data_IF_373557391901
#
_entry.id   IF_373557391901
#
_cell.length_a   1.000
_cell.length_b   1.000
_cell.length_c   1.000
_cell.angle_alpha   90.00
_cell.angle_beta   90.00
_cell.angle_gamma   90.00
#
_symmetry.space_group_name_H-M   'P 1'
#
loop_
_entity.id
_entity.type
_entity.pdbx_description
1 polymer ?
#
# COMPACT_ATOMS: atom_id res chain seq x y z
N UNK A 1 24.55 45.78 -11.59
CA UNK A 1 23.40 46.00 -11.18
C UNK A 1 23.02 44.75 -10.87
N UNK A 2 22.72 44.75 -9.67
CA UNK A 2 22.20 43.27 -9.31
C UNK A 2 21.14 42.88 -8.77
N UNK A 3 19.88 41.80 -9.47
CA UNK A 3 18.48 41.85 -9.22
C UNK A 3 18.32 41.41 -8.01
N UNK A 4 17.54 42.30 -7.23
CA UNK A 4 17.49 41.83 -6.25
C UNK A 4 16.09 40.32 -5.87
N UNK A 5 16.21 39.21 -5.12
CA UNK A 5 15.86 37.92 -5.10
C UNK A 5 14.21 38.08 -4.85
N UNK A 6 13.32 39.24 -4.22
CA UNK A 6 12.26 39.00 -3.33
C UNK A 6 11.34 39.66 -4.78
N UNK A 7 11.23 39.62 -5.84
CA UNK A 7 10.09 39.63 -6.76
C UNK A 7 9.83 38.33 -7.83
N UNK A 8 10.56 37.40 -7.51
CA UNK A 8 9.95 35.85 -8.71
C UNK A 8 9.74 34.59 -7.38
N UNK A 9 9.16 35.21 -5.64
CA UNK A 9 8.27 34.14 -5.20
C UNK A 9 6.84 34.82 -5.36
N UNK A 10 6.31 36.08 -5.29
CA UNK A 10 5.05 36.59 -5.21
C UNK A 10 4.45 36.21 -6.23
N UNK A 11 5.03 36.01 -7.57
CA UNK A 11 4.31 35.78 -8.66
C UNK A 11 3.78 34.45 -8.74
N UNK A 12 4.11 33.46 -7.98
CA UNK A 12 3.99 31.89 -7.57
C UNK A 12 2.68 31.72 -6.82
N UNK A 13 2.84 32.18 -5.67
CA UNK A 13 1.98 32.19 -4.61
C UNK A 13 0.27 32.28 -5.15
N UNK A 14 0.57 33.88 -6.33
CA UNK A 14 -1.22 34.45 -6.83
C UNK A 14 -1.37 33.32 -7.11
N UNK A 15 -0.91 32.96 -8.56
CA UNK A 15 -0.79 31.80 -9.28
C UNK A 15 -2.04 30.19 -8.85
N UNK A 16 -1.47 30.31 -7.48
CA UNK A 16 -2.39 29.21 -6.80
C UNK A 16 -3.93 29.52 -6.25
N UNK A 17 -3.71 30.43 -5.88
CA UNK A 17 -4.85 30.92 -5.05
C UNK A 17 -6.50 30.94 -5.60
N UNK A 18 -6.58 31.37 -6.55
CA UNK A 18 -7.58 31.48 -7.85
C UNK A 18 -8.09 30.25 -8.29
N UNK A 19 -7.77 29.25 -7.87
CA UNK A 19 -8.33 27.76 -8.70
C UNK A 19 -8.73 26.72 -7.76
N UNK A 20 -9.48 27.90 -6.69
CA UNK A 20 -10.35 26.92 -5.36
C UNK A 20 -11.68 27.74 -5.37
N UNK A 21 -12.18 27.53 -6.13
CA UNK A 21 -14.17 28.28 -5.97
C UNK A 21 -14.51 28.09 -7.47
N UNK A 22 -14.69 26.81 -8.06
CA UNK A 22 -16.29 26.32 -8.41
C UNK A 22 -15.81 25.04 -8.83
N UNK A 23 -16.69 24.23 -7.83
CA UNK A 23 -17.60 23.20 -8.56
C UNK A 23 -18.84 22.79 -7.48
N UNK A 24 -19.98 23.49 -7.26
CA UNK A 24 -20.87 22.91 -6.79
C UNK A 24 -21.29 21.31 -7.62
N UNK A 25 -21.42 20.51 -7.30
CA UNK A 25 -22.10 19.20 -7.73
C UNK A 25 -22.43 18.84 -6.20
N UNK A 26 -23.64 18.09 -6.73
CA UNK A 26 -25.30 18.06 -5.64
C UNK A 26 -25.39 16.46 -5.69
N UNK A 27 -24.97 15.92 -4.96
CA UNK A 27 -26.01 14.48 -4.44
C UNK A 27 -24.82 12.99 -4.22
N UNK A 28 -24.72 12.79 -3.13
CA UNK A 28 -24.44 11.02 -2.62
C UNK A 28 -23.35 10.79 -3.06
N UNK A 29 -22.42 11.39 -2.39
CA UNK A 29 -20.79 10.60 -1.61
C UNK A 29 -21.44 10.19 -0.69
N UNK A 30 -21.78 8.79 -0.79
CA UNK A 30 -21.33 7.98 0.85
C UNK A 30 -19.67 7.87 1.01
N UNK A 31 -18.92 8.42 1.44
CA UNK A 31 -18.05 8.22 1.69
C UNK A 31 -16.92 7.30 1.53
N UNK A 32 -16.42 6.60 0.14
CA UNK A 32 -15.20 5.45 -0.03
C UNK A 32 -14.31 6.00 0.62
N UNK A 33 -13.97 5.81 1.86
CA UNK A 33 -12.78 5.80 2.25
C UNK A 33 -11.58 5.10 1.39
N UNK A 34 -11.01 5.66 0.21
CA UNK A 34 -10.01 4.53 -0.46
C UNK A 34 -8.96 4.03 0.33
N UNK A 35 -8.74 3.29 -0.18
CA UNK A 35 -7.50 2.17 0.43
C UNK A 35 -6.74 2.65 0.55
N UNK A 36 -5.67 2.43 2.03
CA UNK A 36 -4.53 2.77 1.79
C UNK A 36 -3.13 2.66 0.81
N UNK A 37 -3.99 1.78 0.09
CA UNK A 37 -3.15 1.53 -1.41
C UNK A 37 -3.63 1.95 -2.53
N UNK A 38 -4.37 2.79 -2.20
CA UNK A 38 -5.00 3.36 -3.53
C UNK A 38 -4.42 4.44 -4.34
N UNK A 39 -3.86 4.52 -5.16
CA UNK A 39 -2.89 5.09 -6.16
C UNK A 39 -1.80 4.15 -7.10
N UNK A 40 -2.32 4.37 -8.27
CA UNK A 40 -2.04 3.50 -9.67
C UNK A 40 -2.68 1.92 -9.21
N UNK A 41 -2.34 1.05 -10.61
CA UNK A 41 -2.98 -0.27 -10.70
C UNK A 41 -2.38 -0.84 -9.66
N UNK A 42 -3.51 -2.22 -9.21
CA UNK A 42 -3.24 -2.95 -8.54
C UNK A 42 -2.09 -3.49 -8.34
N UNK A 43 -1.32 -3.29 -7.25
CA UNK A 43 -0.04 -3.70 -6.58
C UNK A 43 0.08 -5.03 -6.96
N UNK A 44 -0.82 -5.79 -6.44
CA UNK A 44 -1.00 -7.35 -6.79
C UNK A 44 -0.86 -7.32 -8.31
N UNK A 45 -1.41 -6.80 -9.01
CA UNK A 45 -1.76 -7.52 -10.46
C UNK A 45 -0.12 -6.83 -11.84
N UNK A 46 0.05 -5.61 -10.97
CA UNK A 46 2.18 -5.52 -11.33
C UNK A 46 2.88 -6.21 -10.58
N UNK A 47 2.61 -6.99 -9.70
CA UNK A 47 3.57 -7.86 -9.02
C UNK A 47 3.67 -9.31 -9.57
N UNK A 48 2.55 -9.28 -10.05
CA UNK A 48 2.21 -11.08 -11.14
C UNK A 48 2.41 -10.36 -12.41
N UNK A 49 2.51 -9.57 -13.10
CA UNK A 49 2.57 -9.05 -14.32
C UNK A 49 4.04 -9.05 -14.95
N UNK A 50 4.94 -8.74 -13.42
CA UNK A 50 6.29 -8.47 -13.99
C UNK A 50 7.18 -10.02 -13.42
N UNK A 51 6.36 -10.82 -13.06
CA UNK A 51 6.29 -12.33 -12.56
C UNK A 51 7.26 -11.98 -10.80
N UNK A 52 6.97 -11.17 -10.55
CA UNK A 52 7.93 -10.59 -8.85
C UNK A 52 9.48 -9.83 -9.28
N UNK A 53 9.90 -9.21 -10.54
CA UNK A 53 10.97 -8.75 -10.86
C UNK A 53 11.08 -7.27 -9.94
N UNK A 54 12.33 -6.92 -9.55
CA UNK A 54 12.60 -6.29 -8.79
C UNK A 54 11.45 -5.58 -7.22
N UNK A 55 10.69 -6.77 -6.95
CA UNK A 55 9.56 -6.81 -6.12
C UNK A 55 10.74 -7.08 -4.34
N UNK A 56 10.09 -6.73 -3.45
CA UNK A 56 10.10 -7.15 -2.09
C UNK A 56 9.21 -7.96 -2.08
N UNK A 57 8.94 -8.97 -1.59
CA UNK A 57 7.88 -9.26 -0.84
C UNK A 57 7.97 -9.97 1.20
N UNK A 58 7.00 -9.08 1.03
CA UNK A 58 7.09 -8.71 2.98
C UNK A 58 6.37 -10.08 3.58
N UNK A 59 6.84 -10.42 4.39
CA UNK A 59 6.18 -11.85 5.16
C UNK A 59 6.32 -11.58 6.62
N UNK A 60 5.25 -11.58 6.94
CA UNK A 60 4.77 -11.59 8.56
C UNK A 60 5.21 -13.07 9.16
N UNK A 61 4.65 -12.92 10.35
CA UNK A 61 4.34 -14.47 11.26
C UNK A 61 3.95 -15.76 10.60
N UNK A 62 4.14 -17.07 10.77
CA UNK A 62 3.29 -17.89 10.54
C UNK A 62 1.73 -18.20 11.28
N UNK A 63 1.76 -17.27 12.32
CA UNK A 63 0.53 -17.53 13.01
C UNK A 63 -0.36 -16.02 12.25
N UNK A 64 -0.05 -15.56 11.90
CA UNK A 64 -0.63 -14.39 10.80
C UNK A 64 -1.89 -13.34 11.13
N UNK A 65 -1.49 -13.18 12.76
CA UNK A 65 -2.09 -12.42 13.76
C UNK A 65 -1.87 -10.95 12.68
N UNK A 66 -2.78 -10.05 13.24
CA UNK A 66 -3.04 -8.70 13.06
C UNK A 66 -1.56 -7.64 12.95
N UNK A 67 -0.61 -8.08 13.97
CA UNK A 67 0.73 -7.60 14.27
C UNK A 67 1.34 -7.76 12.98
N UNK A 68 1.64 -8.64 12.27
CA UNK A 68 2.38 -9.62 11.49
C UNK A 68 1.43 -8.69 10.21
N UNK A 69 0.19 -8.93 10.17
CA UNK A 69 -0.48 -8.40 8.46
C UNK A 69 -0.17 -6.60 8.59
N UNK A 70 -0.30 -6.14 9.86
CA UNK A 70 -0.08 -4.47 9.84
C UNK A 70 1.01 -3.85 9.33
N UNK A 71 1.87 -4.75 9.70
CA UNK A 71 3.64 -4.47 9.92
C UNK A 71 4.35 -4.75 8.49
N UNK A 72 3.08 -5.70 7.76
CA UNK A 72 4.07 -6.11 6.35
C UNK A 72 2.74 -5.12 5.12
N UNK A 73 2.02 -4.72 5.48
CA UNK A 73 1.14 -3.86 5.00
C UNK A 73 2.00 -2.73 5.30
N UNK A 74 2.17 -1.67 6.49
CA UNK A 74 3.20 -1.09 6.62
C UNK A 74 4.26 -0.52 5.73
N UNK A 75 5.08 -1.90 6.01
CA UNK A 75 6.33 -1.73 4.90
C UNK A 75 6.49 -1.94 3.57
N UNK A 76 5.31 -2.31 3.18
CA UNK A 76 5.05 -2.13 1.53
C UNK A 76 4.57 -0.94 1.26
N UNK A 77 3.64 -0.46 2.01
CA UNK A 77 2.76 0.93 1.78
C UNK A 77 3.85 1.81 2.11
N UNK A 78 5.01 2.08 2.59
CA UNK A 78 5.60 2.90 3.20
C UNK A 78 7.23 3.00 1.65
N UNK A 79 7.37 1.66 1.23
CA UNK A 79 8.04 1.66 0.17
C UNK A 79 8.87 2.38 -0.96
N UNK A 80 7.75 2.71 -1.50
CA UNK A 80 7.83 3.55 -2.56
C UNK A 80 8.52 4.80 -2.59
N UNK A 81 7.98 5.49 -1.17
CA UNK A 81 8.68 6.53 -0.83
C UNK A 81 10.20 6.49 -0.21
N UNK A 82 10.56 5.19 -0.03
CA UNK A 82 12.40 5.16 0.70
C UNK A 82 13.01 4.62 -0.74
N UNK A 83 12.36 4.73 -2.15
CA UNK A 83 12.62 3.53 -2.82
C UNK A 83 12.22 1.86 -3.19
N UNK A 84 11.62 1.42 -4.24
CA UNK A 84 11.65 -0.31 -4.70
C UNK A 84 9.77 -0.08 -4.26
N UNK A 85 9.88 -1.69 -5.05
CA UNK A 85 8.87 -1.96 -4.85
C UNK A 85 7.94 -3.21 -3.54
N UNK A 86 7.23 -3.49 -3.04
CA UNK A 86 7.20 -4.07 -2.28
C UNK A 86 5.48 -4.32 -1.88
N UNK A 87 5.20 -6.07 -2.01
CA UNK A 87 4.06 -6.60 -1.88
C UNK A 87 4.02 -7.11 -0.75
N UNK A 88 3.11 -6.97 0.13
CA UNK A 88 2.39 -7.97 1.58
C UNK A 88 1.88 -9.16 0.93
N UNK A 89 2.62 -10.28 1.58
CA UNK A 89 1.91 -11.77 1.28
C UNK A 89 1.30 -12.12 2.82
N UNK A 90 0.10 -12.51 2.68
CA UNK A 90 -0.66 -13.14 3.50
C UNK A 90 -0.51 -14.42 3.39
N UNK A 91 0.22 -15.22 4.37
CA UNK A 91 0.34 -16.15 4.91
C UNK A 91 -0.56 -17.04 5.58
N UNK A 92 -1.59 -16.59 6.46
CA UNK A 92 -2.90 -17.57 6.47
C UNK A 92 -3.62 -17.88 4.67
N UNK A 93 -4.07 -19.07 4.35
CA UNK A 93 -5.05 -19.51 3.27
C UNK A 93 -6.27 -18.87 3.17
N UNK A 94 -6.81 -18.64 2.10
CA UNK A 94 -7.87 -17.67 1.88
C UNK A 94 -9.32 -18.47 2.59
N UNK A 95 -9.45 -19.44 2.70
CA UNK A 95 -10.40 -20.08 3.43
C UNK A 95 -10.78 -20.37 4.95
N UNK A 96 -9.21 -19.98 5.62
CA UNK A 96 -9.15 -19.52 6.84
C UNK A 96 -8.71 -18.21 7.25
N UNK A 97 -8.37 -17.08 6.25
CA UNK A 97 -8.63 -16.04 6.57
C UNK A 97 -9.74 -15.05 7.39
N UNK A 98 -11.06 -15.95 6.54
CA UNK A 98 -12.51 -15.28 7.28
C UNK A 98 -12.75 -15.52 8.88
N UNK A 99 -12.09 -16.65 9.29
CA UNK A 99 -11.62 -16.89 10.27
C UNK A 99 -11.11 -15.71 11.65
N UNK A 100 -10.32 -14.97 10.78
CA UNK A 100 -9.76 -13.66 11.58
C UNK A 100 -10.69 -12.36 11.42
N UNK A 101 -11.80 -12.41 12.08
CA UNK A 101 -12.75 -11.31 12.12
C UNK A 101 -11.80 -10.13 12.58
N UNK A 102 -10.99 -9.75 13.59
CA UNK A 102 -10.05 -8.64 13.97
C UNK A 102 -9.38 -8.57 12.80
N UNK A 103 -8.73 -9.28 11.62
CA UNK A 103 -7.34 -8.67 10.64
C UNK A 103 -8.90 -8.41 9.75
N UNK A 104 -9.96 -8.62 9.38
CA UNK A 104 -10.85 -8.18 8.32
C UNK A 104 -11.23 -6.59 8.79
N UNK A 105 -11.74 -6.69 10.22
CA UNK A 105 -12.02 -5.31 10.53
C UNK A 105 -11.11 -4.68 10.62
N UNK A 106 -9.89 -4.80 10.82
CA UNK A 106 -8.78 -3.46 10.46
C UNK A 106 -8.61 -3.30 8.99
N UNK A 107 -8.34 -3.74 8.24
CA UNK A 107 -8.67 -3.81 6.72
C UNK A 107 -9.57 -3.21 6.28
N UNK A 108 -10.91 -3.66 6.70
CA UNK A 108 -12.12 -2.30 6.55
C UNK A 108 -11.90 -0.76 6.74
N UNK A 109 -11.49 -1.11 7.71
CA UNK A 109 -11.17 0.16 8.80
C UNK A 109 -9.92 1.31 7.63
N UNK A 110 -8.67 0.75 7.03
CA UNK A 110 -8.12 1.14 6.45
C UNK A 110 -8.54 1.02 4.31
N UNK A 111 -9.61 0.84 4.51
CA UNK A 111 -10.21 0.81 3.07
C UNK A 111 -9.82 -0.64 2.46
N UNK A 112 -9.41 -1.55 2.98
CA UNK A 112 -8.92 -2.59 1.83
C UNK A 112 -10.29 -3.97 1.99
N UNK A 113 -11.07 -3.20 1.27
CA UNK A 113 -12.36 -4.59 1.14
C UNK A 113 -12.31 -6.00 0.50
N UNK A 114 -10.99 -5.76 -0.51
CA UNK A 114 -10.72 -7.12 -0.79
C UNK A 114 -9.72 -7.64 -0.77
N UNK A 115 -9.18 -7.76 0.66
CA UNK A 115 -8.24 -7.88 0.55
C UNK A 115 -6.96 -9.01 -0.41
N UNK A 116 -7.63 -10.04 -1.02
CA UNK A 116 -7.59 -11.24 -2.32
C UNK A 116 -7.14 -10.66 -3.32
N UNK A 117 -7.94 -8.92 -3.07
CA UNK A 117 -7.09 -8.86 -4.81
C UNK A 117 -6.75 -7.44 -4.91
N UNK A 118 -6.54 -7.38 -3.29
CA UNK A 118 -4.95 -6.11 -3.31
C UNK A 118 -3.96 -6.71 -2.96
N UNK A 119 -3.97 -7.59 -2.15
CA UNK A 119 -2.67 -8.18 -1.40
C UNK A 119 -1.87 -9.66 -2.10
N UNK A 120 -0.97 -10.46 -2.14
CA UNK A 120 -0.48 -11.31 -2.22
C UNK A 120 -0.83 -12.58 -1.09
N UNK A 121 -1.53 -13.89 -1.72
CA UNK A 121 -1.89 -14.82 -1.13
C UNK A 121 -1.23 -16.37 -1.27
N UNK A 122 -1.62 -17.33 -0.32
CA UNK A 122 -1.59 -18.68 -0.97
C UNK A 122 -2.39 -18.95 -1.69
N UNK A 123 -2.42 -19.55 -2.97
CA UNK A 123 -2.80 -20.03 -4.05
C UNK A 123 -2.96 -19.03 -5.19
N UNK A 124 -2.15 -17.58 -4.95
CA UNK A 124 -2.07 -16.90 -6.23
C UNK A 124 -1.02 -17.27 -7.03
N UNK A 125 -0.49 -17.31 -8.75
CA UNK A 125 1.00 -17.73 -9.41
C UNK A 125 2.00 -17.27 -8.61
N UNK A 126 2.71 -18.17 -8.29
CA UNK A 126 4.14 -18.33 -7.58
C UNK A 126 4.86 -17.51 -8.55
N UNK A 127 5.69 -16.53 -7.71
CA UNK A 127 6.67 -15.29 -8.66
C UNK A 127 7.97 -16.38 -8.95
N UNK A 128 8.41 -16.16 -10.13
CA UNK A 128 9.34 -16.71 -10.38
C UNK A 128 11.25 -16.03 -9.90
N UNK A 129 10.59 -14.89 -9.78
CA UNK A 129 11.71 -13.74 -10.12
C UNK A 129 11.80 -12.98 -8.83
N UNK A 130 10.97 -13.46 -8.00
CA UNK A 130 11.16 -12.72 -6.47
C UNK A 130 12.32 -12.96 -5.83
N UNK A 131 13.57 -12.00 -5.26
CA UNK A 131 14.71 -11.62 -5.00
C UNK A 131 15.06 -11.26 -3.49
N UNK A 132 13.88 -10.45 -3.63
CA UNK A 132 13.91 -10.06 -1.59
C UNK A 132 12.73 -10.23 -1.18
N UNK A 133 12.97 -10.53 0.10
CA UNK A 133 12.06 -10.73 1.26
C UNK A 133 12.58 -10.03 2.31
N UNK A 134 11.08 -9.28 2.89
CA UNK A 134 11.49 -8.29 4.10
C UNK A 134 10.62 -9.34 5.07
N UNK A 135 11.38 -10.06 6.49
CA UNK A 135 10.54 -10.47 7.78
C UNK A 135 10.08 -9.28 8.27
N UNK A 136 9.11 -9.25 8.73
CA UNK A 136 8.37 -8.43 9.87
C UNK A 136 7.46 -9.74 11.21
N UNK A 137 7.86 -9.01 11.88
CA UNK A 137 7.11 -9.24 13.04
C UNK A 137 7.54 -11.05 13.40
N UNK A 138 9.17 -11.20 12.99
CA UNK A 138 9.67 -12.47 13.11
C UNK A 138 11.00 -11.44 13.70
N UNK A 139 11.70 -12.36 14.46
CA UNK A 139 12.98 -12.35 14.84
C UNK A 139 13.55 -13.39 14.38
N UNK A 140 14.44 -13.20 13.56
CA UNK A 140 15.37 -14.89 13.23
C UNK A 140 16.18 -15.01 14.57
N UNK A 141 15.40 -16.23 15.36
CA UNK A 141 15.65 -17.03 16.07
C UNK A 141 17.11 -17.65 15.56
N UNK A 142 18.01 -16.88 16.56
CA UNK A 142 19.39 -17.78 16.63
C UNK A 142 19.42 -19.21 16.18
N UNK A 143 19.34 -19.52 14.99
CA UNK A 143 20.07 -20.71 14.53
C UNK A 143 21.56 -21.06 15.22
#
# INVERSE_FOLDING_TARGET
>A
MIASPSQSIERKIETRSTRLHKDRDNGKDKGKKGSILTGKKSRKAEFLANNGEGWTMVIGNEAGDLDSLASALGYAWLRPNMSGKAITYITTPREDFVLRAENLHALGLAGINHPFEELYCPGDPIPSQVSQFALVDHNPGLF
#
